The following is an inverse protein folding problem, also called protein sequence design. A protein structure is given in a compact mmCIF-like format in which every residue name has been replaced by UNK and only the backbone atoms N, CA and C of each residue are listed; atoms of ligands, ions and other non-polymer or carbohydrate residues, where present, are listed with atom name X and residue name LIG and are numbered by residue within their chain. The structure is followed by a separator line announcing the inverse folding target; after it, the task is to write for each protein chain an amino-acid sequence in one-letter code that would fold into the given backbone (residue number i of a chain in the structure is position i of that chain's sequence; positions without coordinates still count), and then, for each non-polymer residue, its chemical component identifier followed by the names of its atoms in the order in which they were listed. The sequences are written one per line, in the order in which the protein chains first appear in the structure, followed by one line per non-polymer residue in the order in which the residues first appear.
data_IF_488868070576
#
_entry.id   IF_488868070576
#
_cell.length_a   1.000
_cell.length_b   1.000
_cell.length_c   1.000
_cell.angle_alpha   90.00
_cell.angle_beta   90.00
_cell.angle_gamma   90.00
#
_symmetry.space_group_name_H-M   'P 1'
#
loop_
_entity.id
_entity.type
_entity.pdbx_description
1 polymer ?
#
# COMPACT_ATOMS: atom_id res chain seq x y z
N UNK A 1 -0.08 17.89 10.27
CA UNK A 1 -0.67 16.16 10.71
C UNK A 1 0.96 15.56 10.49
N UNK A 2 1.71 15.40 8.94
CA UNK A 2 2.72 14.12 9.50
C UNK A 2 3.94 14.98 10.56
N UNK A 3 4.34 15.94 11.27
CA UNK A 3 5.02 16.30 11.97
C UNK A 3 4.79 15.53 13.10
N UNK A 4 3.49 15.28 13.59
CA UNK A 4 3.16 14.75 14.81
C UNK A 4 3.49 12.90 14.87
N UNK A 5 3.62 12.46 13.83
CA UNK A 5 4.05 11.20 13.79
C UNK A 5 5.17 10.58 13.80
N UNK A 6 6.33 11.92 13.29
CA UNK A 6 8.16 11.64 13.42
C UNK A 6 8.35 12.07 14.40
N UNK A 7 7.57 12.69 15.27
CA UNK A 7 8.04 12.87 16.80
C UNK A 7 7.66 11.82 17.57
N UNK A 8 6.40 10.87 17.33
CA UNK A 8 6.21 9.76 17.51
C UNK A 8 6.93 8.54 18.41
N UNK A 9 7.47 8.25 16.67
CA UNK A 9 8.00 7.41 16.57
C UNK A 9 9.97 7.58 17.00
N UNK A 10 10.26 8.66 17.66
CA UNK A 10 11.53 9.08 17.71
C UNK A 10 11.22 8.80 19.47
N UNK A 11 10.09 8.76 20.07
CA UNK A 11 9.87 8.95 21.58
C UNK A 11 10.36 7.64 22.41
N UNK A 12 11.35 7.27 22.99
CA UNK A 12 11.82 6.20 23.58
C UNK A 12 10.68 5.39 24.69
N UNK A 13 11.02 3.96 24.14
CA UNK A 13 9.84 3.30 25.17
C UNK A 13 9.58 3.70 26.53
N UNK A 14 8.43 3.82 26.63
CA UNK A 14 7.94 4.28 27.89
C UNK A 14 8.39 3.40 29.28
N UNK A 15 9.22 3.72 30.08
CA UNK A 15 9.25 2.59 31.08
C UNK A 15 7.87 1.86 31.69
N UNK A 16 8.10 0.65 31.98
CA UNK A 16 6.71 -0.35 31.96
C UNK A 16 6.02 0.80 33.45
N UNK A 17 4.71 0.36 32.89
CA UNK A 17 3.48 1.28 34.27
C UNK A 17 3.71 0.69 35.45
N UNK A 18 4.26 1.61 36.17
CA UNK A 18 4.74 0.55 38.36
C UNK A 18 3.76 1.19 38.48
N UNK A 19 2.66 0.42 39.39
CA UNK A 19 1.38 1.22 40.03
C UNK A 19 1.80 1.66 41.11
N UNK A 20 3.00 1.22 42.13
CA UNK A 20 3.83 1.91 43.26
C UNK A 20 4.66 3.27 43.48
N UNK A 21 5.12 3.34 41.82
CA UNK A 21 6.13 4.46 41.59
C UNK A 21 4.91 5.28 40.96
N UNK A 22 3.51 5.40 40.51
CA UNK A 22 2.79 6.45 39.87
C UNK A 22 2.45 8.21 41.09
N UNK A 23 2.95 9.10 40.65
CA UNK A 23 2.76 10.07 41.65
C UNK A 23 1.40 10.39 41.70
N UNK A 24 0.26 10.21 40.58
CA UNK A 24 -1.03 10.08 40.60
C UNK A 24 -1.78 9.15 40.96
N UNK A 25 -2.02 8.86 41.80
CA UNK A 25 -2.93 8.15 42.57
C UNK A 25 -4.22 8.26 42.27
N UNK A 26 -4.96 7.18 42.15
CA UNK A 26 -6.43 7.32 41.64
C UNK A 26 -7.59 7.91 43.35
N UNK A 27 -8.19 8.72 43.45
CA UNK A 27 -8.71 8.85 44.07
C UNK A 27 -10.08 7.99 44.84
N UNK A 28 -10.61 7.58 43.84
CA UNK A 28 -11.57 6.63 43.66
C UNK A 28 -10.98 5.74 42.93
N UNK A 29 -11.52 4.27 43.45
CA UNK A 29 -10.85 2.83 43.45
C UNK A 29 -11.92 2.53 42.13
N UNK A 30 -11.14 2.11 41.00
CA UNK A 30 -12.53 1.76 40.11
C UNK A 30 -12.31 -0.02 40.14
N UNK A 31 -13.16 -0.66 39.42
CA UNK A 31 -14.72 -0.15 39.14
C UNK A 31 -15.52 -0.09 40.10
N UNK A 32 -16.26 1.34 40.11
CA UNK A 32 -17.25 1.19 40.76
C UNK A 32 -18.39 0.03 41.45
N UNK A 33 -19.15 0.09 42.38
CA UNK A 33 -20.16 -1.03 42.58
C UNK A 33 -21.53 -0.56 41.83
N UNK A 34 -21.60 -1.57 40.95
CA UNK A 34 -22.56 -1.52 40.11
C UNK A 34 -23.47 -1.47 41.13
N UNK A 35 -23.94 -2.51 42.25
CA UNK A 35 -25.13 -2.34 43.10
C UNK A 35 -25.62 -1.21 43.73
N UNK A 36 -24.44 -0.32 44.12
CA UNK A 36 -24.76 0.73 44.37
C UNK A 36 -25.05 2.15 43.86
N UNK A 37 -25.27 1.93 42.81
CA UNK A 37 -25.57 2.98 41.67
C UNK A 37 -26.82 3.45 41.28
N UNK A 38 -27.47 4.13 41.13
CA UNK A 38 -29.37 4.61 40.44
C UNK A 38 -28.80 4.35 39.34
N UNK A 39 -30.13 3.89 38.89
CA UNK A 39 -30.31 3.09 36.88
C UNK A 39 -30.07 3.62 36.03
N UNK A 40 -30.00 5.15 36.66
CA UNK A 40 -29.57 6.70 35.87
C UNK A 40 -28.57 6.66 35.52
N UNK A 41 -27.37 6.30 36.40
CA UNK A 41 -26.33 6.71 36.22
C UNK A 41 -25.45 5.07 35.71
N UNK A 42 -26.05 4.30 35.97
CA UNK A 42 -25.75 2.79 35.37
C UNK A 42 -26.08 2.92 33.24
N UNK A 43 -26.80 3.21 33.29
CA UNK A 43 -27.74 3.44 32.20
C UNK A 43 -26.48 4.15 31.21
N UNK A 44 -25.99 5.30 31.78
CA UNK A 44 -25.09 6.30 31.29
C UNK A 44 -24.10 6.00 31.51
N UNK A 45 -23.03 4.74 32.06
CA UNK A 45 -21.87 4.14 31.95
C UNK A 45 -22.03 3.10 30.97
N UNK A 46 -23.28 2.34 30.27
CA UNK A 46 -23.05 1.29 29.72
C UNK A 46 -23.41 1.94 29.08
N UNK A 47 -24.29 2.97 27.67
CA UNK A 47 -24.14 3.56 26.66
C UNK A 47 -22.33 3.91 26.53
N UNK A 48 -21.54 4.45 27.54
CA UNK A 48 -20.27 4.88 27.24
C UNK A 48 -19.56 4.04 27.17
N UNK A 49 -19.44 3.20 27.66
CA UNK A 49 -18.91 1.35 27.75
C UNK A 49 -19.22 1.19 25.96
N UNK A 50 -20.32 0.46 26.01
CA UNK A 50 -20.77 0.10 24.05
C UNK A 50 -20.19 1.00 23.09
N UNK A 51 -19.95 2.27 23.40
CA UNK A 51 -19.02 3.20 22.21
C UNK A 51 -17.58 3.05 22.62
N UNK A 52 -17.41 3.17 23.27
CA UNK A 52 -15.61 2.48 23.90
C UNK A 52 -15.70 0.82 23.48
N UNK A 53 -16.31 -0.06 23.39
CA UNK A 53 -15.80 -0.95 22.83
C UNK A 53 -15.90 -1.24 21.23
N UNK A 54 -17.43 -0.18 20.72
CA UNK A 54 -17.13 -0.05 19.61
C UNK A 54 -16.05 0.57 18.74
N UNK A 55 -15.70 1.40 19.39
CA UNK A 55 -14.33 1.91 19.17
C UNK A 55 -12.82 1.20 18.85
N UNK A 56 -12.70 0.36 20.29
CA UNK A 56 -11.72 -0.81 20.45
C UNK A 56 -11.95 -2.03 19.56
N UNK A 57 -13.16 -2.23 19.51
CA UNK A 57 -13.26 -3.22 17.96
C UNK A 57 -12.82 -2.83 17.19
N UNK A 58 -13.48 -1.27 16.40
CA UNK A 58 -12.89 -0.87 15.06
C UNK A 58 -11.44 -1.04 14.54
N UNK A 59 -11.33 -2.12 13.80
CA UNK A 59 -10.29 -2.48 13.03
C UNK A 59 -9.78 -0.91 11.88
N UNK A 60 -9.44 -0.39 11.79
CA UNK A 60 -9.79 0.55 10.70
C UNK A 60 -8.60 0.24 9.44
N UNK A 61 -7.07 -0.17 9.96
CA UNK A 61 -6.41 -0.84 9.37
C UNK A 61 -6.81 -1.73 8.62
N UNK A 62 -7.29 -2.49 9.20
CA UNK A 62 -7.53 -3.88 8.61
C UNK A 62 -8.70 -3.47 7.47
N UNK A 63 -9.50 -3.13 7.64
CA UNK A 63 -10.93 -2.50 6.57
C UNK A 63 -9.85 -1.82 5.80
N UNK A 64 -9.17 -0.73 5.88
CA UNK A 64 -8.54 -0.40 4.90
C UNK A 64 -7.99 -1.20 3.55
N UNK A 65 -6.79 -2.00 4.60
CA UNK A 65 -6.06 -3.00 3.88
C UNK A 65 -7.07 -4.27 2.87
N UNK A 66 -7.78 -4.59 3.63
CA UNK A 66 -9.43 -5.55 2.72
C UNK A 66 -9.80 -4.49 1.44
N UNK A 67 -10.02 -3.57 1.72
CA UNK A 67 -10.58 -2.69 0.68
C UNK A 67 -9.81 -2.48 -0.22
N UNK A 68 -8.16 -2.25 0.04
CA UNK A 68 -7.40 -1.99 -1.13
C UNK A 68 -6.80 -2.90 -1.55
N UNK A 69 -6.96 -4.32 -0.99
CA UNK A 69 -7.04 -5.47 -1.96
C UNK A 69 -8.08 -5.80 -2.83
N UNK A 70 -9.39 -5.74 -2.08
CA UNK A 70 -10.93 -5.54 -3.43
C UNK A 70 -10.59 -4.76 -4.26
N UNK A 71 -10.05 -3.45 -4.23
CA UNK A 71 -9.86 -2.75 -5.56
C UNK A 71 -8.43 -3.58 -6.39
N UNK A 72 -7.52 -3.39 -6.00
CA UNK A 72 -6.55 -4.32 -6.37
C UNK A 72 -6.69 -5.72 -7.34
N UNK A 73 -7.51 -6.65 -6.80
CA UNK A 73 -8.37 -7.65 -7.23
C UNK A 73 -8.74 -7.14 -8.08
N UNK A 74 -9.71 -6.08 -8.37
CA UNK A 74 -10.52 -5.90 -9.28
C UNK A 74 -9.81 -5.42 -10.51
N UNK A 75 -8.40 -4.44 -10.32
CA UNK A 75 -7.64 -3.80 -11.55
C UNK A 75 -7.08 -4.96 -11.72
N UNK A 76 -6.61 -6.05 -11.22
CA UNK A 76 -5.72 -6.73 -11.60
C UNK A 76 -6.74 -7.57 -12.61
N UNK A 77 -7.64 -7.89 -12.20
CA UNK A 77 -8.49 -9.00 -13.20
C UNK A 77 -9.13 -8.23 -14.42
N UNK A 78 -8.97 -6.88 -14.39
CA UNK A 78 -9.78 -6.41 -15.38
C UNK A 78 -8.49 -5.84 -16.49
N UNK A 79 -7.15 -5.58 -15.83
CA UNK A 79 -5.64 -5.62 -16.52
C UNK A 79 -6.07 -7.32 -17.37
N UNK A 80 -5.72 -8.42 -16.49
CA UNK A 80 -5.64 -9.38 -17.33
C UNK A 80 -6.29 -10.07 -18.74
N UNK A 81 -8.20 -9.23 -18.12
CA UNK A 81 -8.91 -9.92 -19.30
C UNK A 81 -8.68 -8.90 -20.37
N UNK A 82 -8.14 -7.28 -20.17
CA UNK A 82 -7.39 -6.34 -21.38
C UNK A 82 -6.23 -6.81 -22.19
N UNK A 83 -5.47 -7.21 -21.69
CA UNK A 83 -4.41 -7.70 -22.23
C UNK A 83 -3.71 -9.08 -22.15
N UNK A 84 -4.00 -10.03 -21.67
CA UNK A 84 -3.85 -11.37 -21.67
C UNK A 84 -4.33 -12.44 -22.13
N UNK A 85 -6.02 -12.19 -21.67
CA UNK A 85 -7.36 -13.45 -22.67
C UNK A 85 -7.83 -12.68 -23.59
N UNK A 86 -7.65 -14.29 -23.86
CA UNK A 86 -7.60 -14.44 -25.91
C UNK A 86 -8.98 -14.67 -25.50
N UNK A 87 -10.23 -13.94 -26.88
CA UNK A 87 -11.63 -13.88 -27.08
C UNK A 87 -11.85 -14.69 -27.93
N UNK A 88 -10.65 -15.46 -28.41
CA UNK A 88 -11.31 -16.15 -29.41
C UNK A 88 -11.66 -16.13 -30.82
N UNK A 89 -11.84 -14.63 -31.07
CA UNK A 89 -11.86 -13.56 -32.13
C UNK A 89 -10.86 -12.60 -32.91
N UNK A 90 -10.65 -13.08 -34.15
CA UNK A 90 -8.95 -12.06 -34.74
C UNK A 90 -9.16 -11.27 -34.69
N UNK A 91 -10.07 -10.20 -34.52
CA UNK A 91 -10.33 -8.71 -34.14
C UNK A 91 -11.11 -8.60 -32.93
N UNK A 92 -10.29 -8.69 -31.79
CA UNK A 92 -10.19 -7.90 -30.69
C UNK A 92 -10.75 -6.97 -30.51
N UNK A 93 -11.38 -5.73 -29.89
CA UNK A 93 -11.32 -4.59 -29.62
C UNK A 93 -10.18 -3.59 -28.56
N UNK A 94 -9.39 -4.69 -27.98
CA UNK A 94 -8.16 -4.36 -26.92
C UNK A 94 -7.29 -4.37 -27.71
N UNK A 95 -6.99 -4.60 -28.92
CA UNK A 95 -5.44 -5.17 -30.11
C UNK A 95 -4.56 -3.73 -29.71
N UNK A 96 -5.10 -2.52 -29.93
CA UNK A 96 -3.96 -1.20 -29.91
C UNK A 96 -3.48 -1.12 -28.81
N UNK A 97 -4.59 -1.84 -27.08
CA UNK A 97 -3.99 -1.00 -26.12
C UNK A 97 -3.06 -1.95 -25.78
N UNK A 98 -2.82 -3.48 -26.27
CA UNK A 98 -2.30 -4.38 -25.91
C UNK A 98 -0.80 -4.37 -26.68
N UNK A 99 -0.67 -3.74 -28.28
CA UNK A 99 0.53 -3.44 -28.97
C UNK A 99 1.09 -2.27 -28.08
N UNK A 100 -0.08 -0.63 -27.32
CA UNK A 100 0.78 -0.01 -26.84
C UNK A 100 1.69 -0.66 -25.74
N UNK A 101 0.90 -1.56 -24.52
CA UNK A 101 1.46 -1.82 -23.62
C UNK A 101 2.16 -2.81 -24.01
N UNK A 102 2.81 -3.50 -24.74
CA UNK A 102 4.11 -4.28 -25.17
C UNK A 102 5.32 -3.44 -25.46
N UNK A 103 4.67 -1.84 -26.59
CA UNK A 103 5.90 -1.44 -26.98
C UNK A 103 6.31 -0.95 -25.78
N UNK A 104 5.57 0.01 -25.01
CA UNK A 104 6.11 0.75 -23.42
C UNK A 104 6.77 -0.84 -22.83
N UNK A 105 6.45 -1.94 -22.70
CA UNK A 105 6.90 -3.04 -21.61
C UNK A 105 8.53 -2.91 -22.17
N UNK A 106 8.23 -3.34 -23.46
CA UNK A 106 9.47 -4.10 -24.47
C UNK A 106 10.45 -2.28 -24.21
N UNK A 107 10.08 -1.35 -24.34
CA UNK A 107 11.23 0.54 -23.96
C UNK A 107 11.42 0.33 -22.87
N UNK A 108 11.07 -0.37 -21.55
CA UNK A 108 11.87 -0.58 -20.52
C UNK A 108 12.49 -2.06 -20.26
N UNK A 109 12.53 -3.13 -20.77
CA UNK A 109 13.20 -4.04 -20.61
C UNK A 109 14.17 -3.82 -21.45
N UNK A 110 14.29 -3.35 -22.83
CA UNK A 110 15.11 -3.47 -23.82
C UNK A 110 15.84 -2.05 -23.66
N UNK A 111 16.27 -1.37 -22.78
CA UNK A 111 17.39 -0.14 -22.37
C UNK A 111 18.82 -0.82 -22.48
N UNK A 112 18.78 -2.02 -22.86
CA UNK A 112 20.20 -2.47 -22.98
C UNK A 112 20.76 -3.05 -24.47
N UNK A 113 20.22 -2.41 -25.46
CA UNK A 113 20.65 -3.00 -26.92
C UNK A 113 21.23 -2.49 -27.45
N UNK A 114 23.18 -2.51 -27.22
CA UNK A 114 24.04 -2.06 -27.87
C UNK A 114 23.90 -0.57 -28.95
N UNK A 115 24.75 0.40 -28.60
CA UNK A 115 25.37 1.22 -29.82
C UNK A 115 26.17 0.20 -30.68
N UNK A 116 25.92 0.00 -31.96
CA UNK A 116 26.84 -0.50 -32.50
C UNK A 116 26.92 0.28 -33.95
N UNK A 117 28.75 0.96 -33.50
CA UNK A 117 28.98 2.20 -34.37
C UNK A 117 28.86 1.70 -36.20
N UNK A 118 28.44 2.79 -36.53
CA UNK A 118 27.73 2.28 -37.97
C UNK A 118 29.25 1.22 -39.04
N UNK A 119 29.31 0.56 -39.55
CA UNK A 119 30.45 0.01 -40.21
C UNK A 119 31.43 0.96 -40.68
N UNK A 120 32.45 1.15 -40.87
CA UNK A 120 33.62 1.57 -40.96
C UNK A 120 33.27 1.37 -42.99
N UNK A 121 33.24 2.96 -43.75
CA UNK A 121 32.72 3.03 -44.91
C UNK A 121 34.36 2.33 -45.64
N UNK A 122 33.99 1.33 -46.30
CA UNK A 122 34.91 0.97 -47.23
C UNK A 122 35.61 1.86 -47.88
N UNK A 123 36.98 2.43 -47.71
CA UNK A 123 37.80 2.85 -48.00
C UNK A 123 38.04 2.35 -49.52
N UNK A 124 38.28 2.63 -50.67
CA UNK A 124 38.60 2.28 -52.02
C UNK A 124 40.13 1.93 -52.33
N UNK A 125 40.44 0.69 -51.95
CA UNK A 125 42.24 0.28 -52.25
C UNK A 125 42.34 0.51 -53.90
N UNK A 126 43.49 1.31 -53.58
CA UNK A 126 44.54 2.15 -54.89
C UNK A 126 45.36 0.88 -54.64
N UNK A 127 45.55 0.91 -56.02
CA UNK A 127 46.28 -0.64 -56.87
C UNK A 127 47.73 0.29 -56.59
N UNK A 128 48.48 -0.52 -55.99
CA UNK A 128 50.15 -0.17 -56.06
C UNK A 128 50.31 -0.38 -57.53
N UNK A 129 51.01 0.66 -58.41
CA UNK A 129 51.82 0.06 -59.07
C UNK A 129 53.46 -0.50 -58.67
N UNK A 130 53.48 -1.78 -59.36
CA UNK A 130 54.58 -2.89 -59.53
C UNK A 130 55.42 -1.91 -60.61
N UNK A 131 57.12 -1.60 -59.76
CA UNK A 131 58.06 -1.82 -61.24
C UNK A 131 59.14 -2.93 -60.84
#
# INVERSE_FOLDING_TARGET
MLQTLIRRSSEAPRPGFNFETNPYKAKRIWPPDFSKLSPKHQFRLERRYRRRAKLAWARPRWTKAVKLAQWGSGIFVLTYGVLFMDWGREDTPFRSIRDWYKGVADSIWSHSQHFEPPPPSRQPQQPHSSN
#
